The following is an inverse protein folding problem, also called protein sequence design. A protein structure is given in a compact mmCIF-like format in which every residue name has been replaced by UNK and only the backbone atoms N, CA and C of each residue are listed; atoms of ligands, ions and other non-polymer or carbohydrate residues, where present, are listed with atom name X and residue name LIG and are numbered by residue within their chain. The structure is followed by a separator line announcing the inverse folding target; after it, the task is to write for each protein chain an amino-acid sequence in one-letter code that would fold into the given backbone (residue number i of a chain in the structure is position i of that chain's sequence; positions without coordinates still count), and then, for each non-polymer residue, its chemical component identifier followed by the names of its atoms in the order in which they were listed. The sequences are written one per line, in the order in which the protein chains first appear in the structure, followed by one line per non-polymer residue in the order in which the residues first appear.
data_IF_277348021061
#
_entry.id   IF_277348021061
#
_cell.length_a   1.000
_cell.length_b   1.000
_cell.length_c   1.000
_cell.angle_alpha   90.00
_cell.angle_beta   90.00
_cell.angle_gamma   90.00
#
_symmetry.space_group_name_H-M   'P 1'
#
loop_
_entity.id
_entity.type
_entity.pdbx_description
1 polymer ?
#
# COMPACT_ATOMS: atom_id res chain seq x y z
N UNK A 1 -15.22 -0.25 -9.43
CA UNK A 1 -15.32 0.45 -8.17
C UNK A 1 -14.02 -0.07 -7.14
N UNK A 2 -13.38 -0.94 -6.60
CA UNK A 2 -12.02 -0.90 -5.87
C UNK A 2 -11.38 -0.42 -6.94
N UNK A 3 -10.99 -0.66 -8.02
CA UNK A 3 -10.30 0.12 -8.78
C UNK A 3 -9.81 1.18 -9.14
N UNK A 4 -11.56 2.02 -9.24
CA UNK A 4 -11.69 3.31 -9.80
C UNK A 4 -11.36 4.45 -8.53
N UNK A 5 -11.45 3.71 -7.40
CA UNK A 5 -10.68 3.87 -5.79
C UNK A 5 -9.52 3.84 -5.80
N UNK A 6 -9.00 2.93 -5.86
CA UNK A 6 -6.73 2.85 -6.30
C UNK A 6 -6.55 4.02 -7.32
N UNK A 7 -7.35 4.36 -8.76
CA UNK A 7 -6.84 5.40 -9.54
C UNK A 7 -7.13 6.74 -8.72
N UNK A 8 -7.74 7.31 -7.76
CA UNK A 8 -8.77 8.38 -7.56
C UNK A 8 -7.57 9.52 -7.30
N UNK A 9 -7.11 10.44 -8.19
CA UNK A 9 -5.88 11.12 -8.45
C UNK A 9 -6.29 12.34 -7.07
N UNK A 10 -5.40 12.27 -6.33
CA UNK A 10 -5.23 13.43 -5.07
C UNK A 10 -3.73 14.25 -5.79
N UNK A 11 -3.74 15.19 -5.63
CA UNK A 11 -2.88 16.48 -6.10
C UNK A 11 -2.06 15.59 -7.51
N UNK A 12 -2.56 14.90 -8.33
CA UNK A 12 -1.71 14.33 -9.79
C UNK A 12 -1.13 12.96 -9.55
N UNK A 13 -1.46 12.57 -8.15
CA UNK A 13 -0.89 11.00 -8.49
C UNK A 13 -2.49 9.81 -7.83
N UNK A 14 -2.22 9.13 -8.14
CA UNK A 14 -3.14 8.24 -7.53
C UNK A 14 -2.96 7.51 -6.25
N UNK A 15 -4.14 7.66 -5.64
CA UNK A 15 -4.64 6.65 -4.35
C UNK A 15 -3.71 5.46 -3.97
N UNK A 16 -3.68 5.07 -4.92
CA UNK A 16 -2.57 3.78 -4.53
C UNK A 16 -1.38 4.31 -4.06
N UNK A 17 -1.01 5.15 -4.84
CA UNK A 17 0.84 5.74 -4.30
C UNK A 17 0.68 6.07 -2.92
N UNK A 18 -0.02 6.98 -2.54
CA UNK A 18 -0.28 7.58 -1.42
C UNK A 18 -0.83 6.59 0.07
N UNK A 19 -1.43 5.58 -0.35
CA UNK A 19 -1.67 4.63 0.85
C UNK A 19 -0.43 3.67 0.67
N UNK A 20 0.68 3.44 -0.57
CA UNK A 20 1.65 2.62 0.04
C UNK A 20 2.83 3.26 0.41
N UNK A 21 3.11 4.68 0.63
CA UNK A 21 3.50 5.89 0.99
C UNK A 21 3.84 5.70 2.73
N UNK A 22 2.60 5.79 2.79
CA UNK A 22 1.53 5.97 4.14
C UNK A 22 1.68 4.37 5.32
N UNK A 23 1.41 3.32 4.18
CA UNK A 23 1.54 1.89 4.54
C UNK A 23 3.23 2.01 5.13
N UNK A 24 4.31 2.38 4.44
CA UNK A 24 5.66 1.78 4.85
C UNK A 24 6.24 2.76 5.63
N UNK A 25 5.45 3.84 5.75
CA UNK A 25 6.32 5.37 6.82
C UNK A 25 5.13 4.43 8.22
N UNK A 26 4.33 4.12 8.50
CA UNK A 26 3.56 3.39 9.36
C UNK A 26 4.64 2.38 9.83
N UNK A 27 4.76 1.21 8.88
CA UNK A 27 5.57 -0.32 9.03
C UNK A 27 6.84 0.65 9.49
N UNK A 28 7.62 1.33 9.17
CA UNK A 28 9.12 1.86 9.68
C UNK A 28 9.00 2.38 10.83
N UNK A 29 7.89 3.21 11.45
CA UNK A 29 7.75 4.12 12.54
C UNK A 29 7.54 2.28 13.59
N UNK A 30 6.64 1.95 13.36
CA UNK A 30 6.10 0.38 14.25
C UNK A 30 7.31 -0.55 14.25
N UNK A 31 8.50 -0.74 13.28
CA UNK A 31 9.22 -1.40 13.10
C UNK A 31 10.84 -0.97 14.50
N UNK A 32 10.53 0.66 13.90
CA UNK A 32 11.75 1.63 15.01
C UNK A 32 11.39 1.60 16.40
N UNK A 33 10.18 1.81 16.77
CA UNK A 33 9.34 1.53 18.23
C UNK A 33 10.50 0.76 19.03
N UNK A 34 10.49 -0.31 18.94
CA UNK A 34 11.18 -1.50 19.95
C UNK A 34 12.91 -1.17 20.15
N UNK A 35 12.95 -0.68 18.48
CA UNK A 35 14.69 0.56 18.93
C UNK A 35 14.69 1.17 19.34
N UNK A 36 13.94 1.90 19.68
CA UNK A 36 13.77 3.62 20.18
C UNK A 36 13.74 3.25 21.49
N UNK A 37 13.00 2.70 21.87
CA UNK A 37 12.40 2.15 23.42
C UNK A 37 13.93 1.19 24.21
N UNK A 38 14.75 0.64 23.34
CA UNK A 38 16.19 -0.08 23.96
C UNK A 38 17.19 1.06 24.85
N UNK A 39 17.05 2.74 24.65
CA UNK A 39 17.60 3.57 25.81
C UNK A 39 17.22 3.87 26.82
N UNK A 40 16.43 2.88 27.60
CA UNK A 40 16.13 3.06 28.90
C UNK A 40 14.99 4.46 29.05
N UNK A 41 14.52 5.22 28.56
CA UNK A 41 13.40 5.97 28.19
C UNK A 41 12.88 5.47 27.39
N UNK A 42 11.33 4.75 27.84
CA UNK A 42 10.47 3.95 27.53
C UNK A 42 9.55 5.13 26.90
N UNK A 43 10.50 5.40 24.83
CA UNK A 43 9.81 7.02 24.87
C UNK A 43 8.02 6.47 24.03
N UNK A 44 7.58 4.79 24.26
CA UNK A 44 5.87 4.62 24.00
C UNK A 44 5.74 3.59 25.01
N UNK A 45 4.80 3.72 25.04
CA UNK A 45 4.10 2.20 26.22
C UNK A 45 3.84 1.03 25.23
N UNK A 46 3.88 0.06 25.74
CA UNK A 46 3.56 -0.98 25.00
C UNK A 46 2.63 -1.35 24.10
N UNK A 47 1.23 -0.61 25.55
CA UNK A 47 -0.29 -0.60 24.63
C UNK A 47 -0.16 0.12 23.72
N UNK A 48 0.56 1.29 23.40
CA UNK A 48 0.68 2.16 21.63
C UNK A 48 1.00 2.00 20.65
N UNK A 49 2.45 0.93 21.02
CA UNK A 49 2.93 0.34 19.77
C UNK A 49 2.18 -0.79 19.35
N UNK A 50 1.92 -1.66 20.19
CA UNK A 50 0.88 -2.90 19.99
C UNK A 50 -0.89 -2.01 19.30
N UNK A 51 -1.30 -1.16 19.69
CA UNK A 51 -2.60 -0.31 18.56
C UNK A 51 -2.06 0.32 17.24
N UNK A 52 -0.87 0.46 17.79
CA UNK A 52 0.18 0.89 15.98
C UNK A 52 0.11 0.01 14.87
N UNK A 53 0.70 -1.26 15.86
CA UNK A 53 0.57 -2.28 14.55
C UNK A 53 -0.40 -3.05 14.43
N UNK A 54 -1.93 -3.04 15.09
CA UNK A 54 -3.01 -2.84 14.62
C UNK A 54 -3.38 -2.06 13.38
N UNK A 55 -3.36 -0.69 13.39
CA UNK A 55 -3.92 0.14 12.29
C UNK A 55 -2.85 -0.08 11.15
N UNK A 56 -1.76 -0.23 11.65
CA UNK A 56 -0.04 -0.66 10.46
C UNK A 56 -0.96 -1.89 9.57
N UNK A 57 -1.21 -2.55 10.47
CA UNK A 57 -1.51 -4.31 9.81
C UNK A 57 -2.46 -4.00 8.75
N UNK A 58 -3.80 -3.00 9.60
CA UNK A 58 -5.33 -2.89 8.69
C UNK A 58 -4.63 -2.69 7.47
N UNK A 59 -3.97 -0.82 7.48
CA UNK A 59 -3.77 -0.15 6.59
C UNK A 59 -2.82 -0.77 5.54
N UNK A 60 -2.11 -1.78 5.71
CA UNK A 60 -1.15 -2.41 4.69
C UNK A 60 -1.72 -3.64 4.01
N UNK A 61 -2.82 -4.21 4.49
CA UNK A 61 -4.14 -5.27 4.18
C UNK A 61 -4.83 -4.43 2.75
N UNK A 62 -5.11 -3.47 3.45
CA UNK A 62 -6.12 -2.44 3.09
C UNK A 62 -5.27 -1.95 1.23
N UNK A 63 -3.79 -1.65 1.43
CA UNK A 63 -3.19 -1.74 0.46
C UNK A 63 -3.23 -2.33 -0.06
N UNK A 64 -3.11 -3.75 0.07
CA UNK A 64 -2.39 -4.65 -0.88
C UNK A 64 -3.92 -5.13 -1.45
N UNK A 65 -4.70 -5.28 -0.93
CA UNK A 65 -5.89 -5.59 -1.64
C UNK A 65 -5.99 -4.60 -2.31
N UNK A 66 -6.02 -3.14 -2.34
CA UNK A 66 -6.36 -2.31 -3.74
C UNK A 66 -5.10 -2.31 -5.09
N UNK A 67 -3.92 -2.85 -4.52
CA UNK A 67 -2.69 -3.48 -5.67
C UNK A 67 -2.94 -4.72 -6.18
N UNK A 68 -3.56 -5.82 -5.48
CA UNK A 68 -4.21 -6.85 -5.99
C UNK A 68 -5.57 -7.00 -7.23
N UNK A 69 -6.30 -5.98 -6.74
CA UNK A 69 -7.37 -5.65 -7.29
C UNK A 69 -7.02 -5.32 -8.98
N UNK A 70 -5.72 -4.00 -8.78
CA UNK A 70 -5.62 -4.05 -10.05
C UNK A 70 -4.34 -4.89 -10.80
N UNK A 71 -4.00 -5.88 -10.38
CA UNK A 71 -3.10 -7.21 -10.62
C UNK A 71 -4.57 -8.15 -11.28
N UNK A 72 -5.73 -8.06 -11.08
CA UNK A 72 -6.57 -9.14 -11.22
C UNK A 72 -7.29 -8.10 -12.57
N UNK A 73 -7.41 -6.88 -12.42
CA UNK A 73 -7.80 -6.61 -13.56
C UNK A 73 -7.38 -6.13 -14.85
N UNK A 74 -5.75 -6.20 -14.37
CA UNK A 74 -4.78 -6.50 -16.06
C UNK A 74 -4.87 -7.91 -16.14
N UNK A 75 -5.10 -8.59 -15.59
CA UNK A 75 -4.90 -10.12 -16.27
C UNK A 75 -6.54 -10.32 -16.85
N UNK A 76 -7.50 -9.95 -16.62
CA UNK A 76 -8.85 -9.86 -17.33
C UNK A 76 -8.88 -9.06 -18.33
N UNK A 77 -7.81 -8.03 -18.69
CA UNK A 77 -8.20 -7.48 -19.74
C UNK A 77 -6.83 -8.05 -20.89
N UNK A 78 -5.69 -8.75 -20.68
CA UNK A 78 -4.83 -9.60 -21.26
C UNK A 78 -6.09 -10.82 -22.10
N UNK A 79 -6.57 -11.59 -20.88
CA UNK A 79 -7.67 -12.60 -21.48
C UNK A 79 -8.63 -12.02 -22.57
N UNK A 80 -9.52 -10.96 -22.24
CA UNK A 80 -10.53 -10.61 -23.29
C UNK A 80 -9.71 -9.87 -24.26
N UNK A 81 -9.09 -8.88 -24.15
CA UNK A 81 -7.89 -8.34 -25.59
C UNK A 81 -6.43 -9.40 -25.54
N UNK A 82 -6.54 -10.70 -26.42
CA UNK A 82 -5.47 -10.82 -26.78
C UNK A 82 -4.43 -9.75 -27.51
N UNK A 83 -3.29 -8.87 -27.08
CA UNK A 83 -2.82 -7.88 -27.33
C UNK A 83 -2.60 -8.55 -29.22
N UNK A 84 -2.81 -7.86 -30.06
CA UNK A 84 -2.69 -7.97 -31.46
C UNK A 84 -0.85 -7.23 -30.97
N UNK A 85 0.05 -8.07 -30.91
CA UNK A 85 1.12 -7.38 -31.00
C UNK A 85 1.67 -6.99 -32.71
N UNK A 86 1.06 -5.54 -32.89
CA UNK A 86 1.16 -5.04 -34.03
C UNK A 86 2.34 -4.49 -33.80
N UNK A 87 3.31 -5.30 -34.53
CA UNK A 87 5.13 -4.71 -34.97
C UNK A 87 4.32 -3.52 -36.08
N UNK A 88 5.20 -2.57 -36.23
CA UNK A 88 5.12 -1.47 -36.93
C UNK A 88 4.93 0.31 -36.43
N UNK A 89 5.86 0.30 -35.95
CA UNK A 89 6.38 1.80 -35.95
C UNK A 89 7.99 2.25 -36.28
N UNK A 90 7.84 2.06 -37.47
CA UNK A 90 8.83 2.85 -38.10
C UNK A 90 8.23 3.58 -39.41
#
# INVERSE_FOLDING_TARGET
MLVDIAYFSILGKPLIMYGGIASLLLLLLTAAAPKLSWKGKRLMPYRTHVRLAYVTVALVLFHGLLGLSLYFRMERFLIRCPVSVGAGFW
#
